data_IF_881905217076
#
_entry.id   IF_881905217076
#
_cell.length_a   1.000
_cell.length_b   1.000
_cell.length_c   1.000
_cell.angle_alpha   90.00
_cell.angle_beta   90.00
_cell.angle_gamma   90.00
#
_symmetry.space_group_name_H-M   'P 1'
#
loop_
_entity.id
_entity.type
_entity.pdbx_description
1 polymer ?
#
# COMPACT_ATOMS: atom_id res chain seq x y z
N UNK A 1 -1.43 13.52 14.08
CA UNK A 1 -0.52 14.25 12.58
C UNK A 1 0.52 13.32 12.29
N UNK A 2 1.05 13.16 10.98
CA UNK A 2 2.28 12.59 10.73
C UNK A 2 3.03 12.76 11.18
N UNK A 3 3.75 11.27 11.68
CA UNK A 3 4.83 10.81 12.31
C UNK A 3 6.17 11.39 11.00
N UNK A 4 7.06 12.64 11.53
CA UNK A 4 8.28 12.70 11.08
C UNK A 4 9.41 11.82 11.03
N UNK A 5 9.09 10.85 11.48
CA UNK A 5 10.49 9.86 12.21
C UNK A 5 9.67 8.40 11.65
N UNK A 6 9.02 8.03 10.81
CA UNK A 6 8.15 6.85 10.40
C UNK A 6 9.25 5.29 11.07
N UNK A 7 8.22 4.91 11.64
CA UNK A 7 8.56 3.50 11.95
C UNK A 7 8.48 2.16 10.90
N UNK A 8 9.08 1.00 10.83
CA UNK A 8 8.26 0.00 9.77
C UNK A 8 6.95 -0.36 9.89
N UNK A 9 6.79 -0.46 11.58
CA UNK A 9 5.48 -0.80 12.08
C UNK A 9 4.59 0.74 11.45
N UNK A 10 4.74 1.73 11.99
CA UNK A 10 3.66 2.40 11.01
C UNK A 10 3.61 2.22 9.98
N UNK A 11 4.68 2.55 8.82
CA UNK A 11 4.94 2.09 7.37
C UNK A 11 3.87 0.75 7.37
N UNK A 12 4.00 -0.16 7.87
CA UNK A 12 2.93 -1.26 7.56
C UNK A 12 1.05 -1.25 8.17
N UNK A 13 1.56 -0.02 9.43
CA UNK A 13 -0.14 0.22 9.81
C UNK A 13 -0.92 0.98 8.68
N UNK A 14 0.13 2.39 7.85
CA UNK A 14 -0.68 2.52 7.22
C UNK A 14 -1.27 1.62 6.08
N UNK A 15 -0.72 0.43 5.60
CA UNK A 15 -1.10 -0.20 4.67
C UNK A 15 -1.76 -1.65 5.21
N UNK A 16 -2.55 -1.49 6.54
CA UNK A 16 -3.67 -2.41 6.57
C UNK A 16 -5.02 -2.40 5.96
N UNK A 17 -5.18 -0.94 5.76
CA UNK A 17 -6.34 -1.53 5.08
C UNK A 17 -6.24 -1.30 3.52
N UNK A 18 -5.41 -1.66 2.54
CA UNK A 18 -5.07 -1.67 1.98
C UNK A 18 -5.41 -3.39 1.06
N UNK A 19 -6.84 -3.67 0.66
CA UNK A 19 -7.38 -4.88 -0.19
C UNK A 19 -7.70 -5.19 -1.65
N UNK A 20 -7.47 -6.40 -2.04
CA UNK A 20 -7.76 -6.93 -3.32
C UNK A 20 -9.18 -6.82 -3.26
N UNK A 21 -9.93 -6.21 -3.70
CA UNK A 21 -11.64 -6.42 -4.01
C UNK A 21 -11.94 -7.25 -5.52
N UNK A 22 -12.26 -8.31 -5.70
CA UNK A 22 -12.55 -9.02 -6.65
C UNK A 22 -14.34 -8.65 -7.27
N UNK A 23 -14.52 -7.73 -8.54
CA UNK A 23 -15.96 -7.52 -8.74
C UNK A 23 -15.74 -7.88 -10.52
N UNK A 24 -16.52 -8.65 -10.74
CA UNK A 24 -17.06 -8.95 -11.88
C UNK A 24 -15.83 -9.52 -12.40
N UNK A 25 -15.15 -10.58 -11.89
CA UNK A 25 -14.19 -10.95 -12.07
C UNK A 25 -12.44 -10.42 -12.30
N UNK A 26 -12.57 -9.29 -12.01
CA UNK A 26 -11.85 -8.20 -12.07
C UNK A 26 -11.02 -7.48 -10.66
N UNK A 27 -9.88 -8.18 -10.54
CA UNK A 27 -8.86 -7.59 -9.50
C UNK A 27 -8.81 -5.95 -9.15
N UNK A 28 -9.53 -5.37 -7.91
CA UNK A 28 -9.40 -3.90 -7.78
C UNK A 28 -8.75 -4.04 -6.30
N UNK A 29 -7.57 -2.85 -6.20
CA UNK A 29 -6.55 -2.30 -4.99
C UNK A 29 -7.84 -1.95 -4.29
N UNK A 30 -8.08 -1.61 -3.70
CA UNK A 30 -8.93 -0.90 -2.74
C UNK A 30 -7.89 0.32 -1.84
N UNK A 31 -8.30 1.61 -1.12
CA UNK A 31 -7.64 2.37 -0.14
C UNK A 31 -6.16 2.62 -0.42
N UNK A 32 -5.31 1.82 -2.03
CA UNK A 32 -4.35 3.03 -2.75
C UNK A 32 -4.29 4.39 -2.58
N UNK A 33 -4.63 4.79 -1.60
CA UNK A 33 -4.52 6.63 -1.91
C UNK A 33 -2.73 6.47 -2.49
N UNK A 34 -3.17 7.84 -3.29
CA UNK A 34 -1.57 8.38 -3.50
C UNK A 34 -0.89 8.76 -3.10
N UNK A 35 -0.51 8.55 -1.19
CA UNK A 35 0.13 9.57 -0.33
C UNK A 35 0.70 8.01 0.47
N UNK A 36 0.45 6.49 0.06
CA UNK A 36 0.23 5.16 -0.23
C UNK A 36 0.95 4.47 -1.11
N UNK A 37 0.74 5.07 -2.55
CA UNK A 37 1.21 4.83 -3.72
C UNK A 37 3.10 5.41 -3.49
N UNK A 38 2.96 6.73 -3.06
CA UNK A 38 4.39 7.58 -2.82
C UNK A 38 4.97 6.92 -1.38
N UNK A 39 4.20 5.98 -0.51
CA UNK A 39 5.47 5.38 0.35
C UNK A 39 5.89 4.50 -0.12
N UNK A 40 5.00 3.20 -1.35
CA UNK A 40 5.48 2.15 -1.64
C UNK A 40 6.50 2.51 -3.01
N UNK A 41 7.12 3.63 -3.20
CA UNK A 41 8.39 3.88 -4.11
C UNK A 41 9.31 3.91 -2.96
N UNK A 42 9.29 3.94 -1.71
CA UNK A 42 10.32 4.11 -1.08
C UNK A 42 10.74 2.40 -0.34
N UNK A 43 9.95 1.35 -0.28
CA UNK A 43 9.60 0.11 -0.04
C UNK A 43 10.56 -0.85 -1.11
N UNK A 44 10.99 -0.50 -1.90
CA UNK A 44 11.81 -1.41 -2.99
C UNK A 44 10.60 -2.43 -3.69
N UNK A 45 10.98 -3.10 -4.67
CA UNK A 45 9.99 -3.91 -5.96
C UNK A 45 9.34 -4.89 -5.16
N UNK A 46 9.89 -5.54 -4.37
CA UNK A 46 9.32 -6.54 -3.20
C UNK A 46 8.10 -6.32 -3.30
N UNK A 47 8.03 -4.78 -2.40
CA UNK A 47 7.11 -4.12 -1.08
C UNK A 47 5.88 -3.85 -2.97
N UNK A 48 6.34 -3.41 -3.75
CA UNK A 48 5.75 -2.43 -4.67
C UNK A 48 4.73 -3.96 -5.56
N UNK A 49 5.44 -4.87 -5.65
CA UNK A 49 4.98 -5.98 -6.53
C UNK A 49 3.89 -6.43 -5.92
N UNK A 50 3.75 -6.74 -4.38
CA UNK A 50 2.91 -7.02 -3.32
C UNK A 50 1.78 -6.26 -3.15
N UNK A 51 1.99 -4.83 -3.46
CA UNK A 51 0.43 -4.27 -3.34
C UNK A 51 0.03 -3.44 -4.39
N UNK A 52 1.11 -3.67 -5.78
CA UNK A 52 0.44 -3.29 -7.00
C UNK A 52 -0.08 -4.58 -7.44
N UNK A 53 0.07 -5.98 -7.72
CA UNK A 53 -0.35 -7.14 -8.09
C UNK A 53 0.30 -6.74 -9.96
N UNK A 54 1.18 -6.31 -9.90
CA UNK A 54 2.27 -6.59 -10.69
C UNK A 54 3.20 -7.14 -10.66
#
# INVERSE_FOLDING_TARGET
QPTQRPTLRWIFQQFMAVHVAILNGVKHITNLTAQRQLILQFMGASCQKYYLLS
#
